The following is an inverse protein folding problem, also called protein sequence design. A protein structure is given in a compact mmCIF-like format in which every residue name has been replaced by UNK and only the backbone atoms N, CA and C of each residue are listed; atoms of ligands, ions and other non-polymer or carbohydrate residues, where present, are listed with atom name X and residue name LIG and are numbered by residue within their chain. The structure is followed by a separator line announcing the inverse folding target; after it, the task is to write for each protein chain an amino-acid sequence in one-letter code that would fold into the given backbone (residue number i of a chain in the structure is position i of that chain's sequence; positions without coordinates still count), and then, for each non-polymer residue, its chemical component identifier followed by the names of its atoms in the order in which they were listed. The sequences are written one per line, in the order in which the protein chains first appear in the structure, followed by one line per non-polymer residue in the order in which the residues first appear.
data_IF_152338883887
#
_entry.id   IF_152338883887
#
_cell.length_a   1.000
_cell.length_b   1.000
_cell.length_c   1.000
_cell.angle_alpha   90.00
_cell.angle_beta   90.00
_cell.angle_gamma   90.00
#
_symmetry.space_group_name_H-M   'P 1'
#
loop_
_entity.id
_entity.type
_entity.pdbx_description
1 polymer ?
#
# COMPACT_ATOMS: atom_id res chain seq x y z
N UNK A 1 24.08 -11.78 -15.93
CA UNK A 1 24.23 -9.58 -16.17
C UNK A 1 23.04 -8.28 -15.06
N UNK A 2 24.35 -7.75 -14.52
CA UNK A 2 23.65 -6.69 -13.43
C UNK A 2 22.52 -5.74 -13.84
N UNK A 3 21.37 -6.27 -13.48
CA UNK A 3 19.96 -5.58 -14.10
C UNK A 3 20.89 -3.87 -13.37
N UNK A 4 20.39 -2.75 -14.51
CA UNK A 4 20.91 -1.44 -13.94
C UNK A 4 19.97 -1.06 -12.85
N UNK A 5 20.80 -0.49 -12.11
CA UNK A 5 20.37 0.13 -10.72
C UNK A 5 19.27 1.05 -11.25
N UNK A 6 18.06 0.58 -10.83
CA UNK A 6 16.63 0.67 -11.05
C UNK A 6 16.30 2.43 -11.35
N UNK A 7 16.44 2.99 -12.59
CA UNK A 7 16.25 4.42 -12.21
C UNK A 7 15.31 5.01 -11.03
N UNK A 8 15.15 5.33 -9.65
CA UNK A 8 14.12 6.01 -8.79
C UNK A 8 13.11 6.41 -9.42
N UNK A 9 13.24 7.06 -10.41
CA UNK A 9 12.14 8.10 -11.16
C UNK A 9 10.99 7.43 -11.70
N UNK A 10 11.39 5.72 -11.99
CA UNK A 10 10.93 5.07 -12.91
C UNK A 10 9.87 4.58 -12.07
N UNK A 11 8.11 4.38 -12.74
CA UNK A 11 7.48 4.16 -12.42
C UNK A 11 7.29 2.34 -12.46
N UNK A 12 7.20 1.12 -11.30
CA UNK A 12 7.26 -0.28 -11.55
C UNK A 12 5.98 -0.69 -11.48
N UNK A 13 4.66 -0.10 -10.54
CA UNK A 13 3.60 -0.74 -10.14
C UNK A 13 2.78 0.46 -10.27
N UNK A 14 1.59 0.76 -11.00
CA UNK A 14 0.21 1.51 -10.60
C UNK A 14 -0.92 0.56 -9.78
N UNK A 15 -1.60 0.96 -9.07
CA UNK A 15 -2.47 0.21 -8.56
C UNK A 15 -3.92 1.22 -8.74
N UNK A 16 -5.09 1.33 -8.86
CA UNK A 16 -5.91 1.50 -8.64
C UNK A 16 -7.17 1.08 -7.96
N UNK A 17 -8.15 2.12 -6.81
CA UNK A 17 -9.49 2.06 -6.35
C UNK A 17 -9.74 3.05 -6.26
N UNK A 18 -10.92 2.99 -6.96
CA UNK A 18 -12.25 4.00 -7.11
C UNK A 18 -11.37 4.94 -7.71
N UNK A 19 -11.59 6.62 -7.42
CA UNK A 19 -11.10 7.48 -7.43
C UNK A 19 -9.32 7.66 -7.19
N UNK A 20 -8.95 6.60 -6.68
CA UNK A 20 -7.22 6.50 -6.13
C UNK A 20 -6.19 5.93 -6.95
N UNK A 21 -5.41 6.24 -6.97
CA UNK A 21 -4.35 5.61 -7.79
C UNK A 21 -3.16 5.47 -6.84
N UNK A 22 -2.51 4.59 -6.63
CA UNK A 22 -1.20 4.40 -5.75
C UNK A 22 -0.07 3.70 -6.81
N UNK A 23 1.00 4.89 -7.60
CA UNK A 23 2.38 4.50 -8.01
C UNK A 23 3.40 4.37 -7.02
N UNK A 24 4.17 3.13 -7.31
CA UNK A 24 4.93 2.79 -7.06
C UNK A 24 6.45 2.67 -7.70
N UNK A 25 7.31 3.87 -6.85
CA UNK A 25 9.08 3.45 -7.85
C UNK A 25 9.11 2.69 -6.70
N UNK A 26 11.04 2.74 -7.11
CA UNK A 26 11.76 1.84 -6.41
C UNK A 26 11.36 1.55 -4.99
N UNK A 27 11.54 3.13 -4.57
CA UNK A 27 11.97 3.03 -3.07
C UNK A 27 10.40 3.42 -2.40
N UNK A 28 9.67 3.77 -3.23
CA UNK A 28 8.91 4.88 -2.16
C UNK A 28 7.26 4.72 -3.07
N UNK A 29 6.80 5.15 -2.54
CA UNK A 29 4.99 4.86 -3.25
C UNK A 29 4.25 6.54 -2.99
N UNK A 30 3.40 6.95 -4.27
CA UNK A 30 2.57 8.24 -4.07
C UNK A 30 1.67 8.08 -4.25
N UNK A 31 0.44 8.52 -3.94
CA UNK A 31 -1.09 8.28 -4.19
C UNK A 31 -1.52 9.39 -4.21
N UNK A 32 -2.54 9.51 -5.48
CA UNK A 32 -3.07 10.40 -5.67
C UNK A 32 -4.91 10.01 -5.93
N UNK A 33 -5.63 10.94 -5.39
CA UNK A 33 -7.00 10.97 -5.87
C UNK A 33 -7.79 11.81 -6.57
N UNK A 34 -8.46 11.41 -7.54
CA UNK A 34 -9.18 11.98 -8.53
C UNK A 34 -10.78 13.37 -7.95
N UNK A 35 -10.75 14.26 -8.08
CA UNK A 35 -11.52 15.06 -7.38
C UNK A 35 -12.21 15.56 -9.10
N UNK A 36 -13.62 15.87 -9.02
CA UNK A 36 -13.88 16.23 -10.24
C UNK A 36 -13.94 17.33 -10.72
N UNK A 37 -13.49 18.70 -9.76
CA UNK A 37 -13.33 20.22 -10.14
C UNK A 37 -11.98 20.16 -10.52
N UNK A 38 -10.83 19.87 -9.77
CA UNK A 38 -9.52 19.71 -9.94
C UNK A 38 -8.77 18.82 -10.42
N UNK A 39 -9.28 17.43 -11.09
CA UNK A 39 -8.27 16.67 -11.54
C UNK A 39 -8.11 15.56 -10.38
N UNK A 40 -6.45 15.18 -10.66
CA UNK A 40 -5.66 14.55 -9.99
C UNK A 40 -5.07 14.98 -9.60
N UNK A 41 -5.02 14.66 -7.67
CA UNK A 41 -4.50 15.21 -6.43
C UNK A 41 -3.41 14.90 -5.88
N UNK A 42 -2.02 14.85 -5.76
CA UNK A 42 -1.09 14.29 -5.10
C UNK A 42 -1.74 14.22 -3.44
N UNK A 43 -1.48 13.26 -2.78
CA UNK A 43 -2.50 13.23 -1.32
C UNK A 43 -1.92 12.18 -0.42
N UNK A 44 -0.96 11.85 -0.66
CA UNK A 44 0.56 11.02 0.25
C UNK A 44 1.67 10.71 -0.54
N UNK A 45 2.93 10.71 0.44
CA UNK A 45 3.94 9.98 -0.56
C UNK A 45 4.63 9.39 0.88
N UNK A 46 5.14 8.26 0.61
CA UNK A 46 5.86 7.12 1.54
C UNK A 46 7.80 7.68 2.06
N UNK A 47 7.41 7.82 2.90
CA UNK A 47 9.24 7.87 3.29
C UNK A 47 10.13 7.11 2.20
N UNK A 48 11.23 7.23 1.60
CA UNK A 48 11.95 6.41 0.67
C UNK A 48 12.05 4.98 1.79
N UNK A 49 12.12 3.98 1.34
CA UNK A 49 12.58 2.33 1.84
C UNK A 49 13.67 1.99 0.98
N UNK A 50 14.57 1.34 1.94
CA UNK A 50 16.07 1.10 1.72
C UNK A 50 15.55 -0.23 0.71
N UNK A 51 14.62 -0.96 0.71
CA UNK A 51 14.68 -2.09 -0.38
C UNK A 51 13.40 -1.21 -1.66
N UNK A 52 13.43 -2.38 -2.57
CA UNK A 52 13.07 -2.50 -4.12
C UNK A 52 11.68 -2.92 -3.47
N UNK A 53 10.10 -2.04 -4.13
CA UNK A 53 8.84 -1.96 -3.56
C UNK A 53 8.71 -3.26 -5.30
N UNK A 54 8.05 -4.55 -4.49
CA UNK A 54 7.58 -5.33 -5.52
C UNK A 54 6.02 -5.94 -5.39
N UNK A 55 5.52 -4.91 -4.64
CA UNK A 55 3.89 -4.77 -4.48
C UNK A 55 3.37 -3.72 -3.82
N UNK A 56 2.45 -3.46 -4.47
CA UNK A 56 1.43 -2.41 -4.11
C UNK A 56 0.16 -2.79 -3.89
N UNK A 57 -0.58 -2.60 -2.44
CA UNK A 57 -2.52 -3.04 -2.43
C UNK A 57 -2.82 -1.12 -1.42
N UNK A 58 -3.70 -1.12 -2.29
CA UNK A 58 -4.74 0.39 -2.17
C UNK A 58 -5.37 -0.09 -1.86
N UNK A 59 -6.35 0.86 -0.56
CA UNK A 59 -7.87 0.79 0.16
C UNK A 59 -8.56 2.05 0.10
N UNK A 60 -9.70 2.77 -1.00
CA UNK A 60 -9.77 3.61 -1.00
C UNK A 60 -11.28 3.54 -0.62
N UNK A 61 -11.64 2.79 -0.01
CA UNK A 61 -13.21 2.90 0.45
C UNK A 61 -14.10 4.33 0.92
N UNK A 62 -15.04 4.59 -0.06
CA UNK A 62 -15.99 5.59 0.24
C UNK A 62 -16.81 5.70 1.46
N UNK A 63 -17.22 7.11 2.06
CA UNK A 63 -17.49 6.89 3.29
C UNK A 63 -18.91 6.19 3.71
N UNK A 64 -18.86 5.12 4.93
CA UNK A 64 -19.80 4.10 5.62
C UNK A 64 -18.84 3.16 6.41
N UNK A 65 -17.98 3.56 6.22
CA UNK A 65 -17.10 1.98 7.12
C UNK A 65 -17.40 1.94 8.58
N UNK A 66 -16.82 1.21 8.69
CA UNK A 66 -16.96 1.19 10.86
C UNK A 66 -15.65 1.48 11.46
N UNK A 67 -14.84 2.20 10.57
CA UNK A 67 -13.60 2.37 10.75
C UNK A 67 -12.97 3.58 10.80
N UNK A 68 -13.85 4.85 10.70
CA UNK A 68 -13.64 6.62 10.25
C UNK A 68 -12.84 6.48 9.52
N UNK A 69 -11.93 7.67 9.86
CA UNK A 69 -10.97 8.44 8.84
C UNK A 69 -9.64 7.52 8.26
N UNK A 70 -9.67 6.24 8.44
CA UNK A 70 -8.66 5.27 8.22
C UNK A 70 -9.58 4.00 7.19
N UNK A 71 -10.43 5.05 6.38
CA UNK A 71 -10.68 4.33 5.19
C UNK A 71 -10.01 3.75 3.87
N UNK A 72 -8.51 4.90 4.32
CA UNK A 72 -7.79 4.87 2.83
C UNK A 72 -6.50 4.53 3.77
N UNK A 73 -5.93 3.52 3.10
CA UNK A 73 -5.01 2.89 3.19
C UNK A 73 -3.93 2.48 1.88
N UNK A 74 -2.63 1.98 1.77
CA UNK A 74 -1.82 1.82 1.27
C UNK A 74 -0.51 1.21 1.64
N UNK A 75 -0.51 0.06 1.35
CA UNK A 75 0.33 -1.09 1.85
C UNK A 75 1.31 -1.38 0.72
N UNK A 76 2.80 -1.36 1.36
CA UNK A 76 3.54 -2.05 0.33
C UNK A 76 4.30 -3.17 0.37
N UNK A 77 4.73 -3.87 -0.72
CA UNK A 77 5.33 -5.29 0.31
C UNK A 77 7.30 -5.39 -1.04
N UNK A 78 7.79 -6.30 -0.30
CA UNK A 78 9.34 -6.54 -0.95
C UNK A 78 9.87 -7.62 -0.04
N UNK A 79 9.94 -8.59 -0.90
CA UNK A 79 10.52 -10.11 -0.19
C UNK A 79 9.40 -10.95 0.77
N UNK A 80 9.60 -10.31 2.22
CA UNK A 80 8.76 -10.97 3.10
C UNK A 80 7.82 -9.55 4.01
N UNK A 81 8.65 -8.46 3.70
CA UNK A 81 8.24 -7.57 4.61
C UNK A 81 6.82 -7.07 3.85
N UNK A 82 6.24 -6.40 4.74
CA UNK A 82 4.94 -5.25 4.71
C UNK A 82 5.07 -4.32 5.70
N UNK A 83 4.52 -3.09 4.58
CA UNK A 83 4.24 -1.74 5.51
C UNK A 83 3.19 -1.50 4.93
N UNK A 84 2.40 -0.50 6.13
CA UNK A 84 0.60 -0.26 5.92
C UNK A 84 0.82 0.53 6.41
N UNK A 85 0.04 1.94 5.74
CA UNK A 85 0.20 3.29 6.04
C UNK A 85 -1.43 3.75 5.97
N UNK A 86 -2.12 4.05 7.06
CA UNK A 86 -3.43 5.18 6.79
C UNK A 86 -2.80 6.40 5.94
N UNK A 87 -3.70 7.08 4.99
CA UNK A 87 -3.65 8.36 4.46
C UNK A 87 -4.66 9.02 5.43
N UNK A 88 -3.83 10.08 5.93
CA UNK A 88 -4.86 11.33 6.66
C UNK A 88 -5.60 12.51 5.34
N UNK A 89 -6.77 12.89 6.08
CA UNK A 89 -7.32 13.94 4.92
C UNK A 89 -6.24 15.15 4.88
N UNK A 90 -5.18 15.43 5.71
CA UNK A 90 -4.45 16.62 5.90
C UNK A 90 -3.61 16.46 4.78
N UNK A 91 -3.34 15.43 3.99
CA UNK A 91 -2.39 15.16 3.13
C UNK A 91 -0.67 14.17 3.35
N UNK A 92 -1.07 13.73 5.09
CA UNK A 92 -0.03 13.07 5.40
C UNK A 92 -0.16 12.11 5.60
N UNK A 93 0.85 10.73 5.83
CA UNK A 93 -0.03 9.27 6.28
C UNK A 93 0.81 9.12 7.75
N UNK A 94 -0.09 8.23 8.09
CA UNK A 94 0.65 7.70 9.66
C UNK A 94 0.88 6.08 9.07
N UNK A 95 1.78 5.62 10.00
CA UNK A 95 1.98 4.24 9.66
C UNK A 95 1.68 3.39 10.71
N UNK A 96 1.04 2.25 10.14
CA UNK A 96 0.07 1.67 10.76
C UNK A 96 0.90 0.60 11.73
N UNK A 97 1.89 0.09 10.82
CA UNK A 97 2.88 -0.76 10.94
C UNK A 97 3.59 -1.81 9.66
N UNK A 98 4.82 -2.17 10.63
CA UNK A 98 5.43 -3.06 9.43
C UNK A 98 5.34 -4.59 10.10
N UNK A 99 5.06 -5.44 9.03
CA UNK A 99 4.90 -6.57 9.33
C UNK A 99 5.48 -7.88 8.36
N UNK A 100 5.69 -8.94 8.84
CA UNK A 100 6.51 -10.18 8.26
C UNK A 100 5.99 -11.25 7.78
N UNK A 101 5.21 -11.24 6.58
CA UNK A 101 5.11 -12.49 6.04
C UNK A 101 6.40 -13.99 6.48
N UNK A 102 7.08 -13.67 6.89
CA UNK A 102 8.42 -14.84 7.15
C UNK A 102 8.81 -15.99 6.29
N UNK A 103 7.74 -15.68 4.81
CA UNK A 103 8.44 -16.16 3.09
C UNK A 103 7.98 -15.02 2.40
N UNK A 104 8.29 -15.43 1.22
CA UNK A 104 7.99 -14.49 0.11
C UNK A 104 6.44 -14.06 -0.24
N UNK A 105 6.35 -12.56 -0.35
CA UNK A 105 5.08 -12.30 -0.53
C UNK A 105 4.97 -12.08 -1.48
N UNK A 106 3.96 -12.79 -2.44
CA UNK A 106 3.60 -12.98 -3.70
C UNK A 106 1.52 -12.60 -4.61
N UNK A 107 1.12 -12.56 -2.99
CA UNK A 107 0.11 -11.53 -3.71
C UNK A 107 0.09 -10.47 -2.26
N UNK A 108 -0.57 -9.36 -2.98
CA UNK A 108 -1.02 -8.21 -1.22
C UNK A 108 -1.91 -7.60 -2.19
N UNK A 109 -3.29 -8.12 -1.07
CA UNK A 109 -4.75 -7.05 -2.06
C UNK A 109 -5.04 -6.95 -0.90
N UNK A 110 -5.90 -5.95 -0.47
CA UNK A 110 -7.39 -5.41 0.55
C UNK A 110 -8.36 -6.52 -0.19
N UNK A 111 -8.98 -7.31 1.14
CA UNK A 111 -10.54 -7.78 1.36
C UNK A 111 -11.36 -6.97 2.26
N UNK A 112 -12.40 -6.51 1.93
CA UNK A 112 -13.13 -5.38 2.69
C UNK A 112 -11.95 -4.61 3.91
N UNK A 113 -12.04 -5.01 5.06
CA UNK A 113 -11.61 -4.43 6.01
C UNK A 113 -10.11 -5.11 6.58
N UNK A 114 -9.40 -6.10 5.44
CA UNK A 114 -8.55 -6.80 5.61
C UNK A 114 -7.43 -6.08 4.40
N UNK A 115 -6.31 -6.66 5.35
CA UNK A 115 -5.06 -6.73 3.72
C UNK A 115 -4.44 -8.46 4.57
N UNK A 116 -4.78 -8.58 3.09
CA UNK A 116 -4.08 -10.11 2.75
C UNK A 116 -2.75 -10.06 2.15
N UNK A 117 -1.51 -10.98 2.64
CA UNK A 117 -0.79 -11.42 1.76
C UNK A 117 -0.36 -12.84 1.62
N UNK A 118 -0.02 -12.92 0.76
CA UNK A 118 -0.59 -15.09 0.30
C UNK A 118 1.26 -15.62 -0.46
N UNK A 119 1.52 -16.46 -0.16
CA UNK A 119 2.77 -17.17 -0.68
C UNK A 119 2.39 -18.17 -1.25
N UNK A 120 2.88 -19.08 -2.34
CA UNK A 120 2.83 -19.91 -2.84
C UNK A 120 3.89 -21.24 -1.82
N UNK A 121 3.89 -20.84 -0.76
CA UNK A 121 4.71 -21.76 0.14
C UNK A 121 2.90 -22.30 1.24
N UNK A 122 1.66 -21.86 0.83
CA UNK A 122 0.50 -21.98 1.75
C UNK A 122 0.27 -20.76 2.25
N UNK A 123 1.24 -19.79 2.93
CA UNK A 123 0.92 -19.17 3.73
C UNK A 123 0.02 -17.89 3.57
N UNK A 124 -0.57 -17.06 4.43
CA UNK A 124 -1.72 -15.85 4.30
C UNK A 124 -1.52 -15.31 5.74
N UNK A 125 -1.20 -14.37 5.39
CA UNK A 125 -1.30 -13.09 6.36
C UNK A 125 -2.16 -12.25 6.42
N UNK A 126 -3.11 -12.09 7.51
CA UNK A 126 -4.14 -11.36 7.58
C UNK A 126 -3.51 -10.29 8.53
N UNK A 127 -4.15 -8.75 7.97
CA UNK A 127 -3.95 -7.97 8.75
C UNK A 127 -5.73 -7.28 9.07
N UNK A 128 -6.13 -6.81 10.32
CA UNK A 128 -7.49 -6.78 10.00
C UNK A 128 -7.64 -5.39 10.96
N UNK A 129 -8.31 -4.23 10.15
CA UNK A 129 -8.23 -3.19 10.51
C UNK A 129 -9.50 -2.90 11.81
N UNK A 130 -9.81 -3.57 12.25
CA UNK A 130 -10.66 -3.77 13.23
C UNK A 130 -10.31 -3.84 14.77
N UNK A 131 -9.59 -5.02 14.46
CA UNK A 131 -8.78 -5.56 15.86
C UNK A 131 -7.29 -4.92 15.50
N UNK A 132 -6.93 -4.23 14.64
CA UNK A 132 -5.43 -3.23 14.31
C UNK A 132 -4.43 -4.74 14.66
N UNK A 133 -4.67 -6.30 14.55
CA UNK A 133 -3.92 -7.07 14.48
C UNK A 133 -3.52 -7.81 12.92
N UNK A 134 -2.30 -8.22 12.90
CA UNK A 134 -1.60 -9.13 12.22
C UNK A 134 -1.14 -10.57 12.24
N UNK A 135 -2.13 -11.37 11.55
CA UNK A 135 -2.11 -12.72 12.21
C UNK A 135 -1.35 -13.95 10.66
#
# INVERSE_FOLDING_TARGET
CVAPLSDPGMVRIICGHHNWIAVAYAQFVVCYRVKESTGWQQVFTSPRLDWVIDRVALNAKVMGGSLGDNDKMVAVASATDIILWAICPDGNGNEIGVFSLNVPVEALFFVGNQLIATSHTGKVGVWNAVTKHWQ
#
